data_IF_273443535784
#
_entry.id   IF_273443535784
#
_cell.length_a   1.000
_cell.length_b   1.000
_cell.length_c   1.000
_cell.angle_alpha   90.00
_cell.angle_beta   90.00
_cell.angle_gamma   90.00
#
_symmetry.space_group_name_H-M   'P 1'
#
loop_
_entity.id
_entity.type
_entity.pdbx_description
1 polymer ?
#
# COMPACT_ATOMS: atom_id res chain seq x y z
N UNK A 1 66.84 26.89 91.83
CA UNK A 1 67.39 25.77 91.85
C UNK A 1 68.35 25.57 90.71
N UNK A 2 69.31 25.41 91.14
CA UNK A 2 70.64 24.81 89.97
C UNK A 2 70.75 23.46 90.19
N UNK A 3 71.16 22.82 89.91
CA UNK A 3 72.47 22.34 89.15
C UNK A 3 72.96 21.83 87.80
N UNK A 4 73.79 22.09 87.14
CA UNK A 4 75.34 21.75 87.12
C UNK A 4 75.54 20.49 86.04
N UNK A 5 76.69 20.30 85.02
CA UNK A 5 77.98 21.31 84.78
C UNK A 5 78.13 19.99 83.66
N UNK A 6 79.17 20.17 83.28
CA UNK A 6 80.38 18.95 82.47
C UNK A 6 79.67 18.76 81.08
N UNK A 7 80.84 18.44 79.88
CA UNK A 7 82.18 18.48 80.09
C UNK A 7 82.85 18.46 79.29
N UNK A 8 84.11 18.92 78.95
CA UNK A 8 84.69 18.63 77.40
C UNK A 8 84.65 18.10 76.89
N UNK A 9 85.59 18.02 75.77
CA UNK A 9 86.78 17.60 75.00
C UNK A 9 86.28 16.47 73.93
N UNK A 10 87.07 16.47 72.62
CA UNK A 10 87.77 15.61 72.07
C UNK A 10 87.47 15.91 70.66
N UNK A 11 88.65 16.18 69.89
CA UNK A 11 89.07 16.57 68.68
C UNK A 11 88.93 14.79 67.98
N UNK A 12 88.49 14.69 66.79
CA UNK A 12 89.36 14.08 66.09
C UNK A 12 88.58 14.34 64.02
N UNK A 13 89.41 14.57 63.31
CA UNK A 13 89.21 14.31 61.89
C UNK A 13 88.75 12.92 61.29
N UNK A 14 87.97 13.35 60.51
CA UNK A 14 87.31 12.65 59.43
C UNK A 14 86.22 12.62 57.93
N UNK A 15 86.83 12.49 57.12
CA UNK A 15 85.72 12.62 55.92
C UNK A 15 85.18 13.61 55.58
N UNK A 16 85.08 14.21 54.30
CA UNK A 16 84.01 14.64 53.46
C UNK A 16 82.78 12.96 52.98
N UNK A 17 81.74 13.30 53.20
CA UNK A 17 80.97 12.34 52.20
C UNK A 17 80.01 13.70 51.61
N UNK A 18 79.87 13.17 50.12
CA UNK A 18 79.57 13.82 48.94
C UNK A 18 77.90 14.63 49.17
N UNK A 19 77.43 15.35 48.41
CA UNK A 19 76.52 16.23 48.70
C UNK A 19 75.26 15.00 48.14
N UNK A 20 74.30 14.77 48.79
CA UNK A 20 73.46 14.80 48.74
C UNK A 20 72.83 15.06 47.38
N UNK A 21 72.63 14.24 46.33
CA UNK A 21 71.17 14.52 45.49
C UNK A 21 69.65 14.56 46.13
N UNK A 22 68.91 15.74 45.57
CA UNK A 22 67.65 15.66 45.94
C UNK A 22 66.73 14.78 45.34
N UNK A 23 66.08 14.07 46.45
CA UNK A 23 64.70 13.34 45.78
C UNK A 23 64.12 13.51 44.72
N UNK A 24 63.90 12.51 43.81
CA UNK A 24 63.09 12.76 42.75
C UNK A 24 61.56 12.73 42.95
N UNK A 25 61.26 13.86 42.67
CA UNK A 25 59.51 14.33 42.38
C UNK A 25 59.21 13.12 41.66
N UNK A 26 58.06 12.15 42.17
CA UNK A 26 57.39 11.12 41.27
C UNK A 26 56.66 12.02 40.14
N UNK A 27 56.50 11.81 39.36
CA UNK A 27 55.63 13.06 38.20
C UNK A 27 54.50 12.41 38.43
N UNK A 28 53.14 13.07 38.63
CA UNK A 28 51.81 12.21 38.44
C UNK A 28 51.44 11.46 37.33
N UNK A 29 50.74 10.56 37.39
CA UNK A 29 49.93 9.89 36.13
C UNK A 29 49.65 10.22 35.23
N UNK A 30 50.25 10.69 33.56
CA UNK A 30 49.31 11.32 32.65
C UNK A 30 48.19 10.74 32.56
N UNK A 31 46.92 11.63 33.02
CA UNK A 31 45.71 12.09 32.77
C UNK A 31 45.31 11.45 31.07
N UNK A 32 44.99 10.35 30.58
CA UNK A 32 44.74 10.01 30.23
C UNK A 32 43.80 11.33 29.05
N UNK A 33 44.00 12.27 27.69
CA UNK A 33 43.00 13.02 27.68
C UNK A 33 41.76 12.01 27.19
N UNK A 34 40.70 12.52 27.36
CA UNK A 34 39.41 12.10 26.81
C UNK A 34 39.35 12.06 25.40
N UNK A 35 39.13 11.08 24.87
CA UNK A 35 38.60 10.94 23.53
C UNK A 35 38.09 12.40 22.69
N UNK A 36 38.84 13.05 21.86
CA UNK A 36 38.73 14.41 21.22
C UNK A 36 37.31 14.17 20.85
N UNK A 37 35.91 14.57 20.93
CA UNK A 37 34.64 14.40 20.59
C UNK A 37 34.90 14.73 18.82
N UNK A 38 35.38 14.23 18.31
CA UNK A 38 34.83 14.21 16.33
C UNK A 38 34.21 15.23 16.61
N UNK A 39 34.64 16.38 15.83
CA UNK A 39 33.51 17.75 15.38
C UNK A 39 32.82 16.85 14.33
N UNK A 40 31.41 17.59 14.61
CA UNK A 40 30.63 17.11 13.47
C UNK A 40 31.03 17.25 12.31
N UNK A 41 30.53 16.93 11.27
CA UNK A 41 31.07 17.42 10.06
C UNK A 41 29.94 18.40 9.67
N UNK A 42 30.86 19.46 8.88
CA UNK A 42 29.93 20.66 8.01
C UNK A 42 28.76 20.28 7.92
N UNK A 43 27.79 20.76 8.09
CA UNK A 43 25.88 20.31 7.53
C UNK A 43 25.88 19.91 6.16
N UNK A 44 26.83 20.32 5.24
CA UNK A 44 26.62 20.07 4.03
C UNK A 44 27.16 18.81 3.50
N UNK A 45 28.27 18.78 4.38
CA UNK A 45 29.34 16.82 4.01
C UNK A 45 28.34 16.02 4.69
N UNK A 46 27.43 16.21 5.75
CA UNK A 46 26.57 15.18 5.69
C UNK A 46 25.04 15.04 5.07
N UNK A 47 24.73 16.57 4.36
CA UNK A 47 23.99 16.35 3.77
C UNK A 47 24.09 15.42 1.89
N UNK A 48 25.60 15.60 1.75
CA UNK A 48 26.40 15.27 0.19
C UNK A 48 26.21 13.67 0.39
N UNK A 49 26.55 13.13 1.73
CA UNK A 49 26.95 11.57 1.70
C UNK A 49 25.16 11.30 1.92
N UNK A 50 24.17 11.51 2.84
CA UNK A 50 22.82 11.27 2.39
C UNK A 50 21.85 11.27 1.09
N UNK A 51 22.78 12.16 0.30
CA UNK A 51 22.06 12.03 -1.07
C UNK A 51 23.23 10.73 -1.97
N UNK A 52 24.23 10.86 -1.97
CA UNK A 52 24.82 9.70 -2.44
C UNK A 52 24.26 8.09 -1.76
N UNK A 53 24.53 7.94 -0.51
CA UNK A 53 23.46 7.17 -0.17
C UNK A 53 21.68 6.41 -0.49
N UNK A 54 21.10 8.06 -1.03
CA UNK A 54 19.93 7.85 -1.60
C UNK A 54 20.34 7.34 -3.18
N UNK A 55 20.73 7.89 -4.16
CA UNK A 55 21.20 7.86 -4.95
C UNK A 55 21.58 6.11 -5.48
N UNK A 56 22.28 5.48 -4.32
CA UNK A 56 22.59 3.94 -4.69
C UNK A 56 21.55 2.96 -4.36
N UNK A 57 20.38 3.75 -3.46
CA UNK A 57 18.98 3.26 -2.92
C UNK A 57 18.17 3.01 -3.84
N UNK A 58 18.04 4.38 -4.75
CA UNK A 58 17.17 4.64 -5.83
C UNK A 58 17.81 3.66 -6.69
N UNK A 59 19.13 3.43 -7.44
CA UNK A 59 19.52 2.70 -8.53
C UNK A 59 19.28 1.12 -8.43
N UNK A 60 19.52 1.14 -6.84
CA UNK A 60 18.96 -0.65 -6.64
C UNK A 60 17.87 -1.08 -7.04
N UNK A 61 16.63 -0.29 -6.42
CA UNK A 61 15.40 0.10 -6.78
C UNK A 61 15.54 -0.25 -8.50
N UNK A 62 15.54 0.63 -9.35
CA UNK A 62 15.19 0.78 -9.91
C UNK A 62 15.89 -0.61 -11.26
N UNK A 63 16.95 -1.00 -10.42
CA UNK A 63 17.63 -2.31 -11.50
C UNK A 63 16.71 -3.31 -10.92
N UNK A 64 16.25 -4.03 -9.85
CA UNK A 64 15.36 -4.51 -9.24
C UNK A 64 13.85 -4.55 -9.81
N UNK A 65 13.43 -3.29 -10.18
CA UNK A 65 11.82 -3.54 -10.46
C UNK A 65 11.90 -2.92 -11.84
N UNK A 66 13.02 -3.07 -12.20
CA UNK A 66 13.05 -2.45 -14.11
C UNK A 66 12.18 -1.59 -14.83
N UNK A 67 12.48 -0.22 -13.73
CA UNK A 67 11.85 1.23 -13.88
C UNK A 67 12.91 1.56 -15.07
N UNK A 68 11.81 2.38 -15.62
CA UNK A 68 12.44 3.47 -16.67
C UNK A 68 13.21 5.08 -15.93
N UNK A 69 14.67 5.38 -16.53
CA UNK A 69 15.01 6.23 -16.21
C UNK A 69 14.39 7.45 -15.86
N UNK A 70 13.47 7.85 -16.49
CA UNK A 70 12.61 9.25 -16.59
C UNK A 70 11.68 9.46 -14.87
N UNK A 71 11.53 7.88 -14.68
CA UNK A 71 10.66 7.24 -13.36
C UNK A 71 11.44 7.94 -12.04
N UNK A 72 12.99 6.85 -12.09
CA UNK A 72 13.94 7.18 -10.91
C UNK A 72 14.29 9.07 -11.08
N UNK A 73 14.08 9.75 -12.18
CA UNK A 73 14.63 11.13 -12.20
C UNK A 73 13.93 12.09 -11.61
N UNK A 74 12.44 11.61 -11.75
CA UNK A 74 11.36 12.13 -11.22
C UNK A 74 11.80 11.65 -9.63
N UNK A 75 12.00 11.03 -9.01
CA UNK A 75 12.17 10.09 -7.59
C UNK A 75 13.17 11.02 -6.85
N UNK A 76 14.39 11.25 -7.90
CA UNK A 76 15.46 11.68 -7.08
C UNK A 76 15.27 13.43 -6.70
N UNK A 77 14.47 13.97 -7.38
CA UNK A 77 13.64 15.53 -7.13
C UNK A 77 13.06 15.53 -6.25
N UNK A 78 11.63 14.72 -6.11
CA UNK A 78 10.89 14.20 -5.02
C UNK A 78 12.02 14.50 -3.91
N UNK A 79 13.19 13.66 -4.13
CA UNK A 79 13.93 13.32 -2.34
C UNK A 79 14.70 14.62 -2.48
N UNK A 80 15.54 15.61 -3.04
CA UNK A 80 15.63 16.57 -3.07
C UNK A 80 14.73 17.42 -2.31
N UNK A 81 13.53 17.86 -2.84
CA UNK A 81 12.66 18.66 -2.22
C UNK A 81 12.44 18.31 -1.02
N UNK A 82 12.39 16.54 -0.28
CA UNK A 82 12.02 16.25 0.88
C UNK A 82 13.21 16.51 1.90
N UNK A 83 14.38 16.62 1.59
CA UNK A 83 15.58 17.40 2.20
C UNK A 83 15.60 18.57 2.44
N UNK A 84 15.27 19.49 1.34
CA UNK A 84 14.69 20.56 1.73
C UNK A 84 13.50 21.22 2.61
N UNK A 85 12.87 20.24 2.70
CA UNK A 85 11.87 20.39 3.61
C UNK A 85 12.21 19.62 5.11
N UNK A 86 13.39 19.38 5.47
CA UNK A 86 14.02 18.96 6.28
C UNK A 86 12.94 17.47 7.05
N UNK A 87 12.50 16.64 6.09
CA UNK A 87 12.08 15.47 5.95
C UNK A 87 12.58 14.38 6.62
N UNK A 88 14.13 14.23 6.21
CA UNK A 88 15.04 13.02 6.70
C UNK A 88 15.21 12.77 8.18
N UNK A 89 15.35 13.70 8.92
CA UNK A 89 15.59 13.68 10.38
C UNK A 89 14.76 13.06 10.82
N UNK A 90 14.96 11.90 11.62
CA UNK A 90 14.29 10.85 12.52
C UNK A 90 13.92 9.75 11.29
N UNK A 91 14.49 9.39 10.13
CA UNK A 91 13.56 8.30 9.55
C UNK A 91 15.08 8.26 8.44
N UNK A 92 14.56 6.88 7.77
CA UNK A 92 15.86 5.88 7.18
C UNK A 92 15.75 6.35 5.62
N UNK A 93 17.29 6.56 5.30
CA UNK A 93 17.47 7.20 4.09
C UNK A 93 16.64 6.01 3.18
N UNK A 94 16.83 4.82 3.15
CA UNK A 94 16.68 3.92 2.06
C UNK A 94 15.18 4.17 2.27
N UNK A 95 14.11 4.36 3.36
CA UNK A 95 12.65 4.26 3.51
C UNK A 95 11.97 5.39 3.08
N UNK A 96 13.02 6.59 3.23
CA UNK A 96 12.62 8.20 2.58
C UNK A 96 13.00 7.76 0.49
N UNK A 97 13.95 7.50 0.70
CA UNK A 97 13.90 6.78 -1.22
C UNK A 97 13.26 5.72 -1.74
N UNK A 98 13.25 4.89 -1.04
CA UNK A 98 11.57 3.74 -1.70
C UNK A 98 10.12 4.69 -1.34
N UNK A 99 10.03 5.29 -0.84
CA UNK A 99 8.77 6.08 -0.60
C UNK A 99 9.08 7.35 -2.08
N UNK A 100 10.07 7.93 -2.37
CA UNK A 100 10.07 8.51 -3.18
C UNK A 100 10.06 8.41 -4.75
N UNK A 101 10.37 7.08 -4.97
CA UNK A 101 9.98 6.56 -6.00
C UNK A 101 9.10 5.83 -6.12
N UNK A 102 8.48 5.54 -4.90
CA UNK A 102 6.78 5.15 -5.11
C UNK A 102 5.69 5.92 -5.18
N UNK A 103 6.29 7.38 -5.21
CA UNK A 103 5.57 8.64 -5.32
C UNK A 103 5.44 9.14 -6.95
N UNK A 104 6.75 9.24 -7.47
CA UNK A 104 7.54 9.03 -9.03
C UNK A 104 6.23 7.64 -9.98
N UNK A 105 6.56 6.73 -9.39
CA UNK A 105 6.02 5.61 -10.32
C UNK A 105 4.13 5.81 -10.28
N UNK A 106 3.78 6.30 -9.28
CA UNK A 106 2.03 6.48 -9.04
C UNK A 106 1.85 7.80 -10.11
N UNK A 107 2.76 8.84 -10.11
CA UNK A 107 2.34 10.35 -10.97
C UNK A 107 2.26 9.41 -12.18
N UNK A 108 3.77 8.48 -12.34
CA UNK A 108 3.68 7.84 -13.76
C UNK A 108 2.55 6.62 -14.27
N UNK A 109 1.58 6.58 -13.46
CA UNK A 109 0.81 5.86 -13.68
C UNK A 109 1.19 4.50 -14.06
N UNK A 110 2.65 3.98 -13.53
CA UNK A 110 3.23 2.98 -13.15
C UNK A 110 2.59 1.87 -12.45
N UNK A 111 2.53 0.54 -12.56
CA UNK A 111 1.86 -0.33 -11.58
C UNK A 111 2.64 -0.96 -10.66
N UNK A 112 3.73 0.05 -10.15
CA UNK A 112 4.43 -0.47 -8.83
C UNK A 112 3.42 -0.54 -7.38
N UNK A 113 3.38 -1.44 -6.81
CA UNK A 113 2.93 -1.95 -5.53
C UNK A 113 3.70 -1.54 -4.57
N UNK A 114 3.58 -0.90 -3.07
CA UNK A 114 4.11 -0.84 -1.99
C UNK A 114 4.53 -2.29 -1.87
N UNK A 115 4.10 -2.95 -2.18
CA UNK A 115 4.55 -5.13 -1.99
C UNK A 115 6.23 -5.42 -2.56
N UNK A 116 5.87 -4.55 -3.87
CA UNK A 116 7.05 -4.68 -4.93
C UNK A 116 8.30 -3.89 -4.33
N UNK A 117 7.67 -2.49 -4.00
CA UNK A 117 8.95 -2.05 -3.29
C UNK A 117 9.72 -2.50 -2.07
N UNK A 118 8.76 -3.09 -0.88
CA UNK A 118 9.25 -3.82 0.65
C UNK A 118 10.14 -4.98 -0.66
N UNK A 119 9.49 -5.76 -1.52
CA UNK A 119 10.34 -7.25 -1.89
C UNK A 119 11.56 -6.36 -2.14
N UNK A 120 11.78 -5.60 -2.94
CA UNK A 120 13.27 -4.75 -3.74
C UNK A 120 14.13 -4.31 -2.33
N UNK A 121 13.48 -4.06 -1.39
CA UNK A 121 14.44 -2.75 -0.35
C UNK A 121 14.10 -3.97 0.75
N UNK A 122 15.02 -3.78 1.80
CA UNK A 122 15.16 -4.18 3.72
C UNK A 122 14.28 -3.30 4.25
N UNK A 123 13.38 -2.49 3.93
CA UNK A 123 12.81 -1.69 4.70
C UNK A 123 10.86 -1.99 4.59
N UNK A 124 10.37 -2.00 5.94
CA UNK A 124 9.22 -2.43 6.08
C UNK A 124 8.32 -1.79 5.29
N UNK A 125 7.25 -2.26 5.26
CA UNK A 125 5.76 -1.60 4.24
C UNK A 125 5.37 -0.14 5.27
N UNK A 126 4.95 -0.57 6.57
CA UNK A 126 4.65 0.61 7.25
C UNK A 126 5.63 1.72 7.15
N UNK A 127 6.58 1.81 7.31
CA UNK A 127 7.55 2.63 7.25
C UNK A 127 7.72 3.75 5.78
N UNK A 128 7.68 2.73 4.54
CA UNK A 128 7.49 3.65 3.31
C UNK A 128 6.16 4.12 3.29
N UNK A 129 5.24 3.45 3.83
CA UNK A 129 3.51 3.72 3.74
C UNK A 129 3.54 5.66 4.94
N UNK A 130 4.01 5.25 6.01
CA UNK A 130 4.63 6.17 6.57
C UNK A 130 5.40 7.76 6.15
N UNK A 131 6.49 7.38 5.76
CA UNK A 131 7.10 8.83 5.08
C UNK A 131 6.30 8.73 3.66
N UNK A 132 6.05 8.07 3.07
CA UNK A 132 5.31 8.72 1.53
C UNK A 132 3.95 9.48 2.08
N UNK A 133 2.99 9.09 3.09
CA UNK A 133 2.08 9.95 3.48
C UNK A 133 2.60 11.34 4.06
N UNK A 134 3.53 11.31 5.09
CA UNK A 134 4.15 12.50 5.11
C UNK A 134 4.61 13.04 4.03
N UNK A 135 4.98 12.89 2.59
CA UNK A 135 5.55 13.52 1.47
C UNK A 135 4.58 14.26 0.79
N UNK A 136 3.38 13.34 0.88
CA UNK A 136 2.19 14.07 0.40
C UNK A 136 1.63 15.29 0.87
N UNK A 137 1.84 15.11 2.38
CA UNK A 137 0.81 16.24 3.26
C UNK A 137 2.36 17.76 3.11
N UNK A 138 3.79 17.53 3.42
CA UNK A 138 4.53 18.19 3.34
C UNK A 138 4.68 19.10 2.10
N UNK A 139 5.05 18.15 0.85
CA UNK A 139 5.09 18.58 -0.46
C UNK A 139 4.03 18.90 -1.08
N UNK A 140 3.08 19.25 -0.35
CA UNK A 140 1.28 19.01 -1.34
C UNK A 140 1.51 18.43 -2.57
N UNK A 141 1.92 16.90 -2.97
CA UNK A 141 2.03 16.56 -4.02
C UNK A 141 0.43 15.77 -4.04
N UNK A 142 -0.67 15.85 -5.33
CA UNK A 142 -1.71 15.59 -5.35
C UNK A 142 -1.40 13.93 -6.34
N UNK A 143 -1.81 12.81 -5.77
CA UNK A 143 -1.45 11.47 -6.44
C UNK A 143 -2.53 11.13 -7.13
N UNK A 144 -2.75 11.31 -8.45
CA UNK A 144 -4.10 10.76 -8.84
C UNK A 144 -4.80 9.31 -7.94
N UNK A 145 -5.98 9.82 -7.64
CA UNK A 145 -7.18 9.41 -6.55
C UNK A 145 -7.80 8.36 -7.85
N UNK A 146 -7.53 6.94 -7.81
CA UNK A 146 -8.36 5.83 -8.56
C UNK A 146 -9.79 5.96 -8.15
N UNK A 147 -11.21 6.66 -9.26
CA UNK A 147 -12.03 6.66 -9.39
C UNK A 147 -12.79 5.31 -8.21
N UNK A 148 -13.35 5.62 -7.66
CA UNK A 148 -14.07 4.09 -6.81
C UNK A 148 -15.15 3.34 -7.77
N UNK A 149 -15.63 4.48 -8.66
CA UNK A 149 -16.41 3.66 -9.81
C UNK A 149 -16.14 2.84 -10.82
N UNK A 150 -14.60 3.36 -11.17
CA UNK A 150 -13.59 2.20 -11.95
C UNK A 150 -13.63 0.69 -11.15
N UNK A 151 -13.56 0.78 -9.39
CA UNK A 151 -13.29 -0.05 -8.92
C UNK A 151 -14.57 -1.10 -9.06
N UNK A 152 -15.52 -0.86 -9.26
CA UNK A 152 -16.73 -1.36 -8.69
C UNK A 152 -16.68 -2.55 -10.12
N UNK A 153 -16.55 -2.42 -11.24
CA UNK A 153 -16.65 -3.79 -12.34
C UNK A 153 -16.17 -4.83 -11.76
N UNK A 154 -14.86 -4.39 -11.27
CA UNK A 154 -13.64 -5.67 -10.95
C UNK A 154 -14.17 -6.50 -9.60
N UNK A 155 -14.69 -5.54 -8.47
CA UNK A 155 -14.83 -6.13 -7.34
C UNK A 155 -16.09 -7.06 -7.75
N UNK A 156 -16.88 -6.71 -8.17
CA UNK A 156 -18.74 -7.14 -8.81
C UNK A 156 -18.47 -8.74 -9.53
N UNK A 157 -17.54 -8.72 -10.63
CA UNK A 157 -17.13 -9.30 -11.44
C UNK A 157 -16.62 -11.00 -10.45
N UNK A 158 -15.78 -10.15 -9.79
CA UNK A 158 -14.73 -11.22 -8.88
C UNK A 158 -16.27 -11.92 -7.58
N UNK A 159 -16.89 -10.91 -7.49
CA UNK A 159 -17.93 -11.74 -6.07
C UNK A 159 -19.66 -12.24 -6.80
N UNK A 160 -19.38 -12.22 -8.12
CA UNK A 160 -20.32 -13.20 -9.21
C UNK A 160 -21.54 -12.11 -8.61
N UNK A 161 -21.66 -10.54 -8.79
CA UNK A 161 -22.91 -9.93 -8.54
C UNK A 161 -23.11 -9.55 -9.76
N UNK A 162 -24.79 -9.20 -9.66
CA UNK A 162 -25.09 -8.98 -10.90
C UNK A 162 -25.11 -7.81 -11.27
N UNK A 163 -25.45 -7.46 -12.80
CA UNK A 163 -25.49 -6.39 -13.76
C UNK A 163 -26.23 -5.38 -12.86
N UNK A 164 -27.33 -5.42 -12.07
CA UNK A 164 -28.23 -4.58 -11.26
C UNK A 164 -27.35 -4.15 -9.85
N UNK A 165 -27.10 -4.70 -9.70
CA UNK A 165 -25.82 -4.53 -8.50
C UNK A 165 -24.70 -3.31 -9.01
N UNK A 166 -24.13 -3.77 -9.67
CA UNK A 166 -23.42 -3.29 -10.34
C UNK A 166 -23.71 -1.72 -10.93
N UNK A 167 -24.71 -1.77 -11.34
CA UNK A 167 -25.57 -0.34 -11.96
C UNK A 167 -25.74 0.58 -10.40
N UNK A 168 -26.38 0.01 -9.54
CA UNK A 168 -27.23 0.50 -8.19
C UNK A 168 -25.66 0.75 -7.92
N UNK A 169 -25.00 0.35 -7.22
CA UNK A 169 -23.43 0.91 -6.91
C UNK A 169 -22.92 2.22 -7.48
N UNK A 170 -22.52 1.97 -8.65
CA UNK A 170 -22.01 2.95 -9.86
C UNK A 170 -23.06 4.47 -9.17
N UNK A 171 -24.30 4.46 -8.92
CA UNK A 171 -25.33 5.35 -8.88
C UNK A 171 -25.15 6.35 -7.39
N UNK A 172 -25.13 4.95 -6.69
CA UNK A 172 -24.77 5.12 -4.85
C UNK A 172 -23.74 6.31 -5.19
N UNK A 173 -22.58 5.31 -5.39
CA UNK A 173 -21.23 6.24 -5.44
C UNK A 173 -21.10 7.83 -5.74
N UNK A 174 -21.64 7.92 -7.55
CA UNK A 174 -21.85 9.19 -7.97
C UNK A 174 -22.57 10.23 -7.25
N UNK A 175 -23.97 9.73 -6.53
CA UNK A 175 -23.75 10.76 -5.53
C UNK A 175 -23.67 11.17 -4.58
N UNK A 176 -23.14 9.91 -3.73
CA UNK A 176 -22.61 10.08 -2.31
C UNK A 176 -20.98 10.88 -2.66
N UNK A 177 -20.40 10.93 -3.35
CA UNK A 177 -19.63 11.70 -3.91
C UNK A 177 -19.70 13.23 -3.91
N UNK A 178 -20.85 13.33 -4.21
CA UNK A 178 -20.85 14.94 -4.42
C UNK A 178 -21.08 15.42 -2.79
N UNK A 179 -21.21 14.53 -2.07
CA UNK A 179 -21.67 15.24 -0.36
C UNK A 179 -20.33 14.38 0.17
N UNK A 180 -19.14 14.77 -0.72
CA UNK A 180 -17.55 14.55 -0.05
C UNK A 180 -17.42 13.44 0.60
N UNK A 181 -17.94 12.29 0.92
CA UNK A 181 -18.00 11.15 1.10
C UNK A 181 -16.73 10.20 0.54
N UNK A 182 -16.24 10.55 0.21
CA UNK A 182 -15.05 10.10 -1.07
C UNK A 182 -13.89 10.30 -0.63
N UNK A 183 -13.64 12.25 0.05
CA UNK A 183 -12.71 12.68 0.45
C UNK A 183 -11.66 11.79 1.78
N UNK A 184 -10.27 11.84 1.16
CA UNK A 184 -9.53 10.88 1.79
C UNK A 184 -9.54 9.63 2.87
N UNK A 185 -10.84 8.70 1.59
CA UNK A 185 -11.01 7.12 1.78
C UNK A 185 -10.45 6.45 0.69
N UNK A 186 -9.90 5.12 1.39
CA UNK A 186 -9.66 4.27 0.06
C UNK A 186 -10.70 3.86 -0.90
N UNK A 187 -10.24 4.61 -2.36
CA UNK A 187 -11.48 3.94 -3.36
C UNK A 187 -11.32 2.47 -3.39
N UNK A 188 -11.27 1.39 -2.91
CA UNK A 188 -11.92 0.05 -3.26
C UNK A 188 -12.72 -0.58 -1.84
N UNK A 189 -12.27 0.21 -0.72
CA UNK A 189 -13.22 0.07 0.39
C UNK A 189 -14.21 0.60 0.05
N UNK A 190 -14.52 2.11 -0.03
CA UNK A 190 -15.82 3.06 -0.42
C UNK A 190 -16.29 2.41 -1.92
N UNK A 191 -16.00 1.62 -3.20
CA UNK A 191 -16.13 0.35 -3.93
C UNK A 191 -17.04 -0.65 -3.49
N UNK A 192 -16.18 -1.21 -2.77
CA UNK A 192 -17.27 -2.79 -1.50
C UNK A 192 -18.11 -2.07 -1.19
N UNK A 193 -18.23 -1.13 -0.11
CA UNK A 193 -18.93 -0.74 0.51
C UNK A 193 -20.89 -0.70 0.17
N UNK A 194 -20.11 -0.12 -1.31
CA UNK A 194 -21.51 0.28 -2.02
C UNK A 194 -22.18 -0.52 -2.27
N UNK A 195 -21.26 -1.75 -3.15
CA UNK A 195 -21.58 -2.84 -3.77
C UNK A 195 -22.59 -3.82 -2.82
N UNK A 196 -22.37 -3.30 -1.43
CA UNK A 196 -22.51 -4.29 -0.17
C UNK A 196 -24.15 -3.35 0.08
N UNK A 197 -24.19 -2.28 0.05
CA UNK A 197 -24.99 -1.36 0.07
C UNK A 197 -26.76 -1.28 -1.00
N UNK A 198 -25.66 -1.73 -2.45
CA UNK A 198 -26.67 -2.14 -3.21
C UNK A 198 -26.96 -3.28 -3.44
N UNK A 199 -26.45 -4.34 -3.05
CA UNK A 199 -27.04 -5.95 -2.39
C UNK A 199 -27.74 -5.64 -1.61
N UNK A 200 -27.65 -5.29 -0.48
CA UNK A 200 -29.14 -4.62 0.38
C UNK A 200 -29.98 -3.92 -0.05
N UNK A 201 -30.46 -3.00 -0.87
CA UNK A 201 -31.50 -2.48 -1.24
C UNK A 201 -31.63 -2.93 -2.57
N UNK A 202 -31.36 -4.22 -3.27
CA UNK A 202 -31.60 -5.05 -4.32
C UNK A 202 -32.27 -6.37 -3.83
N UNK A 203 -32.22 -6.69 -2.70
CA UNK A 203 -32.55 -8.36 -2.07
C UNK A 203 -31.28 -9.68 -2.39
N UNK A 204 -30.51 -8.62 -3.16
CA UNK A 204 -29.67 -9.88 -3.43
C UNK A 204 -28.56 -9.79 -2.10
N UNK A 205 -28.51 -11.57 -2.17
CA UNK A 205 -28.10 -11.63 -0.63
C UNK A 205 -26.52 -11.91 -1.01
N UNK A 206 -25.30 -10.94 -0.20
CA UNK A 206 -24.20 -11.42 -0.17
C UNK A 206 -23.62 -11.11 1.05
N UNK A 207 -22.23 -11.85 1.34
CA UNK A 207 -21.74 -11.78 2.23
C UNK A 207 -20.87 -10.62 2.37
N UNK A 208 -20.67 -9.82 3.39
CA UNK A 208 -19.43 -9.18 3.57
C UNK A 208 -17.79 -9.44 3.17
N UNK A 209 -18.04 -10.71 4.10
CA UNK A 209 -16.80 -11.58 3.94
C UNK A 209 -16.36 -11.87 2.11
N UNK A 210 -17.56 -12.07 1.16
CA UNK A 210 -17.24 -12.50 -0.26
C UNK A 210 -16.67 -11.00 -0.60
N UNK A 211 -17.15 -9.97 -0.48
CA UNK A 211 -17.22 -8.61 -1.08
C UNK A 211 -15.87 -8.19 -0.57
N UNK A 212 -15.45 -8.77 1.01
CA UNK A 212 -13.79 -7.87 1.14
C UNK A 212 -12.71 -8.90 0.63
N UNK A 213 -13.35 -10.29 0.31
CA UNK A 213 -12.49 -11.48 -0.45
C UNK A 213 -12.19 -10.47 -1.80
N UNK A 214 -13.49 -10.38 -2.20
CA UNK A 214 -13.01 -10.13 -3.80
C UNK A 214 -12.50 -8.65 -4.17
N UNK A 215 -12.44 -7.71 -3.21
CA UNK A 215 -11.83 -6.49 -3.33
C UNK A 215 -10.84 -6.41 -2.36
N UNK A 216 -10.23 -7.32 -1.71
CA UNK A 216 -8.84 -7.24 -0.98
C UNK A 216 -8.75 -6.57 0.57
N UNK A 217 -9.94 -6.35 0.48
CA UNK A 217 -9.71 -5.40 2.44
C UNK A 217 -10.36 -6.21 3.34
N UNK A 218 -10.25 -5.62 4.41
CA UNK A 218 -10.98 -6.05 5.44
C UNK A 218 -12.45 -5.90 5.85
N UNK A 219 -13.20 -6.87 6.45
CA UNK A 219 -14.92 -6.90 6.72
C UNK A 219 -14.68 -5.26 7.93
N UNK A 220 -14.33 -5.23 8.69
CA UNK A 220 -13.94 -3.98 9.19
C UNK A 220 -14.26 -2.72 8.04
N UNK A 221 -13.36 -2.50 7.18
CA UNK A 221 -13.33 -1.87 6.73
C UNK A 221 -14.57 -1.54 6.05
N UNK A 222 -15.08 -2.79 5.07
CA UNK A 222 -16.36 -2.76 4.38
C UNK A 222 -17.92 -2.09 5.42
N UNK A 223 -17.79 -2.66 6.76
CA UNK A 223 -18.42 -2.02 7.56
C UNK A 223 -18.36 -0.52 8.37
N UNK A 224 -17.51 -0.45 8.47
CA UNK A 224 -17.03 1.30 8.74
C UNK A 224 -17.36 2.25 7.44
N UNK A 225 -17.30 1.78 6.29
CA UNK A 225 -17.53 2.32 5.33
C UNK A 225 -18.84 2.39 4.39
N UNK A 226 -19.37 1.49 5.06
CA UNK A 226 -21.19 1.31 4.85
C UNK A 226 -21.96 1.80 5.52
N UNK A 227 -21.54 2.29 6.69
CA UNK A 227 -22.42 3.00 7.86
C UNK A 227 -22.71 4.49 7.23
N UNK A 228 -21.39 5.20 7.27
CA UNK A 228 -20.88 6.39 6.26
C UNK A 228 -21.60 6.53 4.92
N UNK A 229 -21.66 5.82 4.15
CA UNK A 229 -22.20 6.19 2.59
C UNK A 229 -23.27 5.70 3.12
N UNK A 230 -24.35 4.84 3.96
CA UNK A 230 -25.69 4.56 3.83
C UNK A 230 -26.38 5.87 4.40
N UNK A 231 -26.00 6.35 5.89
CA UNK A 231 -25.91 7.78 6.08
C UNK A 231 -25.91 8.94 5.10
N UNK A 232 -25.02 8.97 4.22
CA UNK A 232 -25.00 9.64 3.32
C UNK A 232 -26.34 9.78 2.06
N UNK A 233 -26.49 8.59 1.78
CA UNK A 233 -27.74 8.29 0.37
C UNK A 233 -28.69 8.50 1.03
N UNK A 234 -29.29 8.34 2.94
CA UNK A 234 -30.25 8.79 3.22
C UNK A 234 -30.53 10.21 3.33
N UNK A 235 -29.48 11.32 3.72
CA UNK A 235 -29.72 12.42 3.56
C UNK A 235 -29.91 12.91 2.22
N UNK A 236 -29.63 11.98 1.32
CA UNK A 236 -29.58 12.64 -0.05
C UNK A 236 -30.97 12.04 -0.70
N UNK A 237 -31.88 11.78 -0.15
CA UNK A 237 -32.98 11.13 -0.39
C UNK A 237 -32.96 10.12 -1.59
N UNK A 238 -31.92 9.20 -1.63
CA UNK A 238 -32.12 8.42 -3.22
C UNK A 238 -32.72 7.53 -3.33
N UNK A 239 -33.36 7.63 -4.47
CA UNK A 239 -34.89 6.99 -4.56
C UNK A 239 -34.60 5.75 -4.61
N UNK A 240 -35.03 4.51 -3.73
CA UNK A 240 -34.73 2.86 -4.32
C UNK A 240 -34.44 2.67 -5.57
N UNK A 241 -34.04 1.39 -5.73
CA UNK A 241 -34.03 0.99 -7.02
C UNK A 241 -35.24 1.02 -7.82
N UNK A 242 -35.18 1.57 -8.97
CA UNK A 242 -36.75 1.17 -10.00
C UNK A 242 -36.54 -0.52 -9.75
N UNK A 243 -37.59 -1.41 -9.49
CA UNK A 243 -37.63 -2.68 -9.37
C UNK A 243 -38.42 -2.49 -10.77
N UNK A 244 -37.52 -3.49 -12.01
CA UNK A 244 -38.11 -4.23 -12.96
C UNK A 244 -39.13 -5.08 -12.16
N UNK A 245 -40.47 -5.29 -13.04
CA UNK A 245 -41.57 -5.53 -12.39
C UNK A 245 -41.22 -7.06 -12.87
N UNK A 246 -41.54 -7.69 -11.62
CA UNK A 246 -40.87 -8.96 -11.90
C UNK A 246 -41.88 -9.95 -12.53
N UNK A 247 -41.26 -10.99 -13.16
CA UNK A 247 -42.23 -11.99 -14.24
C UNK A 247 -43.54 -12.14 -13.54
N UNK A 248 -44.04 -12.08 -12.16
CA UNK A 248 -45.32 -12.28 -11.66
C UNK A 248 -45.95 -11.10 -11.78
N UNK A 249 -45.65 -9.53 -12.13
CA UNK A 249 -46.83 -8.92 -12.88
C UNK A 249 -46.96 -8.40 -14.03
N UNK A 250 -46.34 -9.51 -14.65
CA UNK A 250 -46.65 -9.59 -16.31
C UNK A 250 -48.52 -10.02 -16.56
N UNK A 251 -48.70 -9.22 -17.28
CA UNK A 251 -50.66 -9.39 -17.28
C UNK A 251 -50.61 -11.15 -17.75
N UNK A 252 -51.72 -11.55 -17.35
CA UNK A 252 -51.64 -12.93 -18.13
C UNK A 252 -51.82 -13.23 -18.90
N UNK A 253 -50.82 -13.47 -19.79
CA UNK A 253 -51.22 -14.53 -21.75
C UNK A 253 -52.57 -14.40 -22.06
N UNK A 254 -53.51 -13.46 -23.05
CA UNK A 254 -54.11 -13.48 -23.55
C UNK A 254 -54.56 -14.98 -23.59
N UNK A 255 -55.91 -15.11 -22.99
CA UNK A 255 -56.63 -16.75 -23.30
C UNK A 255 -56.53 -16.78 -24.79
N UNK A 256 -55.91 -17.98 -25.22
CA UNK A 256 -55.89 -18.60 -26.57
C UNK A 256 -57.65 -18.65 -26.80
N UNK A 257 -58.29 -17.93 -27.76
CA UNK A 257 -59.64 -18.24 -28.03
C UNK A 257 -59.22 -19.50 -29.03
N UNK A 258 -59.98 -20.66 -28.65
CA UNK A 258 -60.05 -21.88 -29.17
C UNK A 258 -59.74 -22.11 -31.04
N UNK A 259 -58.64 -22.47 -31.35
CA UNK A 259 -58.18 -22.86 -32.38
C UNK A 259 -59.01 -24.08 -33.20
N UNK A 260 -60.22 -23.87 -34.42
CA UNK A 260 -60.65 -24.71 -34.87
C UNK A 260 -59.84 -25.72 -35.44
N UNK A 261 -60.53 -27.18 -35.41
CA UNK A 261 -59.66 -28.07 -36.09
C UNK A 261 -60.19 -28.25 -37.95
N UNK A 262 -58.69 -27.54 -38.18
CA UNK A 262 -58.70 -27.32 -39.86
C UNK A 262 -58.62 -29.13 -40.22
N UNK A 263 -59.21 -29.58 -40.89
CA UNK A 263 -59.81 -31.24 -41.02
C UNK A 263 -58.42 -31.99 -42.22
N UNK A 264 -57.72 -32.85 -41.77
CA UNK A 264 -57.14 -33.18 -42.43
C UNK A 264 -57.46 -33.82 -44.35
N UNK A 265 -57.35 -32.77 -45.29
CA UNK A 265 -57.38 -33.70 -46.41
C UNK A 265 -56.15 -34.61 -46.62
N UNK A 266 -56.98 -36.06 -47.19
CA UNK A 266 -55.71 -37.29 -48.18
C UNK A 266 -55.42 -37.27 -49.33
N UNK A 267 -55.14 -37.76 -50.16
CA UNK A 267 -54.59 -38.07 -51.07
C UNK A 267 -53.03 -37.41 -51.61
N UNK A 268 -51.54 -37.57 -52.04
CA UNK A 268 -51.70 -39.32 -52.80
C UNK A 268 -50.58 -39.35 -53.72
N UNK A 269 -50.06 -39.83 -53.80
CA UNK A 269 -49.05 -40.76 -55.05
C UNK A 269 -47.89 -40.10 -55.29
N UNK A 270 -47.02 -40.54 -55.77
CA UNK A 270 -45.66 -40.43 -56.54
C UNK A 270 -44.73 -40.92 -56.54
N UNK A 271 -44.11 -42.53 -56.93
CA UNK A 271 -42.87 -43.00 -56.83
C UNK A 271 -41.86 -42.62 -57.39
N UNK A 272 -40.77 -42.80 -57.09
CA UNK A 272 -39.56 -43.69 -58.04
C UNK A 272 -38.23 -43.48 -56.63
N UNK A 273 -37.74 -44.81 -56.45
CA UNK A 273 -36.98 -46.04 -56.90
C UNK A 273 -35.67 -45.98 -56.70
N UNK A 274 -34.72 -46.69 -56.09
CA UNK A 274 -33.66 -47.38 -55.89
C UNK A 274 -31.99 -45.84 -55.54
N UNK A 275 -31.29 -46.52 -54.63
CA UNK A 275 -30.43 -47.77 -54.96
C UNK A 275 -29.77 -48.34 -53.41
N UNK A 276 -29.01 -49.26 -53.00
CA UNK A 276 -28.81 -49.73 -52.50
C UNK A 276 -27.01 -49.65 -51.60
N UNK A 277 -26.36 -50.48 -50.62
CA UNK A 277 -25.78 -50.75 -50.62
C UNK A 277 -24.47 -50.09 -49.33
N UNK A 278 -24.17 -50.29 -48.32
CA UNK A 278 -24.17 -51.68 -47.46
C UNK A 278 -23.62 -51.31 -46.50
N UNK A 279 -23.60 -52.72 -45.69
CA UNK A 279 -23.67 -53.15 -44.08
C UNK A 279 -21.90 -53.21 -43.79
N UNK A 280 -21.63 -52.82 -42.78
CA UNK A 280 -20.60 -53.55 -41.42
C UNK A 280 -20.07 -52.83 -40.83
N UNK A 281 -20.60 -53.04 -38.93
CA UNK A 281 -20.22 -53.79 -38.39
C UNK A 281 -18.45 -54.05 -37.62
N UNK A 282 -18.78 -53.86 -36.46
CA UNK A 282 -17.70 -54.57 -35.21
C UNK A 282 -16.26 -53.00 -35.66
N UNK A 283 -16.04 -52.61 -34.18
CA UNK A 283 -15.94 -53.30 -32.89
C UNK A 283 -14.51 -53.14 -32.53
N UNK A 284 -14.49 -53.24 -30.93
CA UNK A 284 -13.02 -52.97 -30.19
C UNK A 284 -12.86 -51.59 -29.41
N UNK A 285 -12.85 -51.08 -28.57
CA UNK A 285 -12.02 -51.80 -27.49
C UNK A 285 -10.26 -51.53 -27.27
N UNK A 286 -9.77 -51.11 -26.48
CA UNK A 286 -8.37 -50.63 -25.83
C UNK A 286 -7.56 -48.96 -26.44
N UNK A 287 -7.24 -48.75 -25.28
CA UNK A 287 -6.97 -48.74 -23.95
C UNK A 287 -6.73 -47.59 -23.11
#
# INVERSE_FOLDING_TARGET
MRPRAGGMAGKRSGGRPGAAAPAGRKEPPRRKEPPRRRRPAPEGQALERNYQQAEIELEALREALSMKESIVERAREIYRLSIERSLVRGRSIAALAASSLYAASREAGASVTLKDIQQACNTTRKDISRCYRLMLRELDMRMPVVDATVCVGRIADNAGLSAEVRREARMLLRRASVGGIAAGKDPMGLAAAALYLACTRLEEHETQKNIAHAAHVTEVTIRNRYKGLRDEVERLGVPGPKRRAGPADAPPPPRREGRAPQGRKRRGLGVTVAKRKGSRRRGARGD
#
